data_IF_145963553602
#
_entry.id   IF_145963553602
#
_cell.length_a   1.000
_cell.length_b   1.000
_cell.length_c   1.000
_cell.angle_alpha   90.00
_cell.angle_beta   90.00
_cell.angle_gamma   90.00
#
_symmetry.space_group_name_H-M   'P 1'
#
loop_
_entity.id
_entity.type
_entity.pdbx_description
1 polymer ?
#
# COMPACT_ATOMS: atom_id res chain seq x y z
N UNK A 1 50.26 46.14 55.74
CA UNK A 1 50.08 47.46 56.80
C UNK A 1 51.64 47.62 56.93
N UNK A 2 52.23 48.56 56.26
CA UNK A 2 53.91 48.72 56.89
C UNK A 2 53.73 49.90 57.81
N UNK A 3 54.25 49.83 59.70
CA UNK A 3 54.35 50.26 60.15
C UNK A 3 55.31 51.22 59.84
N UNK A 4 54.69 52.21 59.35
CA UNK A 4 56.21 53.40 59.26
C UNK A 4 56.64 54.36 60.98
N UNK A 5 57.95 54.83 61.60
CA UNK A 5 57.96 55.42 62.31
C UNK A 5 58.43 57.00 61.97
N UNK A 6 57.87 57.73 62.35
CA UNK A 6 58.02 59.46 62.38
C UNK A 6 59.76 59.63 63.37
N UNK A 7 59.98 60.28 62.93
CA UNK A 7 61.03 60.99 63.71
C UNK A 7 60.70 61.71 64.97
N UNK A 8 60.95 61.62 65.70
CA UNK A 8 60.66 62.34 67.15
C UNK A 8 61.30 63.60 67.47
N UNK A 9 61.18 64.60 67.29
CA UNK A 9 61.69 66.27 68.32
C UNK A 9 61.77 65.85 69.78
N UNK A 10 62.44 66.56 70.49
CA UNK A 10 62.03 66.95 71.82
C UNK A 10 60.50 67.08 72.35
N UNK A 11 60.03 68.20 71.45
CA UNK A 11 58.44 67.55 71.66
C UNK A 11 57.61 67.04 70.18
N UNK A 12 57.27 66.19 70.01
CA UNK A 12 56.61 65.48 69.17
C UNK A 12 57.08 65.11 67.91
N UNK A 13 56.00 64.74 66.87
CA UNK A 13 56.58 63.97 65.49
C UNK A 13 56.95 65.21 64.92
N UNK A 14 57.74 64.61 63.61
CA UNK A 14 58.40 65.67 62.52
C UNK A 14 56.87 66.16 61.60
N UNK A 15 56.49 67.68 61.79
CA UNK A 15 55.64 67.78 60.97
C UNK A 15 55.94 67.68 59.22
N UNK A 16 56.94 67.86 59.17
CA UNK A 16 56.77 67.83 57.61
C UNK A 16 56.93 66.21 57.43
N UNK A 17 57.26 65.30 58.28
CA UNK A 17 57.25 63.65 57.32
C UNK A 17 55.60 63.49 57.44
N UNK A 18 55.30 63.79 58.61
CA UNK A 18 53.63 63.77 59.05
C UNK A 18 52.55 64.08 57.58
N UNK A 19 53.19 65.87 57.23
CA UNK A 19 52.56 66.30 56.11
C UNK A 19 52.70 65.12 54.73
N UNK A 20 54.28 64.70 54.51
CA UNK A 20 54.53 64.22 53.26
C UNK A 20 53.78 62.85 53.47
N UNK A 21 53.58 62.23 55.02
CA UNK A 21 52.78 60.70 54.50
C UNK A 21 51.38 60.98 54.06
N UNK A 22 50.85 61.91 55.15
CA UNK A 22 49.53 62.45 54.77
C UNK A 22 48.83 62.45 53.21
N UNK A 23 50.61 63.59 52.33
CA UNK A 23 49.96 63.90 51.07
C UNK A 23 49.78 62.33 50.10
N UNK A 24 51.30 61.91 50.80
CA UNK A 24 51.34 59.79 50.04
C UNK A 24 50.21 59.30 49.95
N UNK A 25 49.49 58.96 51.65
CA UNK A 25 48.43 58.27 52.05
C UNK A 25 47.34 58.60 51.12
N UNK A 26 46.99 59.80 50.82
CA UNK A 26 46.00 60.41 50.03
C UNK A 26 46.22 60.05 48.74
N UNK A 27 47.62 59.94 48.39
CA UNK A 27 47.27 59.79 46.65
C UNK A 27 47.24 58.22 46.56
N UNK A 28 47.89 57.36 47.55
CA UNK A 28 47.05 55.98 47.42
C UNK A 28 45.58 55.81 47.34
N UNK A 29 45.19 56.19 48.28
CA UNK A 29 43.48 56.42 48.37
C UNK A 29 43.23 56.48 47.07
N UNK A 30 43.55 57.81 46.47
CA UNK A 30 42.91 58.48 45.28
C UNK A 30 43.19 57.53 44.06
N UNK A 31 44.63 56.67 44.28
CA UNK A 31 44.64 55.60 43.17
C UNK A 31 43.79 54.29 43.06
N UNK A 32 44.07 54.03 44.26
CA UNK A 32 43.35 52.45 44.22
C UNK A 32 41.17 52.87 44.53
N UNK A 33 41.02 53.60 44.93
CA UNK A 33 39.38 54.88 44.93
C UNK A 33 39.63 54.47 43.07
N UNK A 34 40.62 54.86 42.29
CA UNK A 34 40.22 55.32 41.03
C UNK A 34 40.45 53.69 39.96
N UNK A 35 41.20 52.69 40.37
CA UNK A 35 41.24 51.31 39.93
C UNK A 35 40.02 50.58 40.26
N UNK A 36 39.47 51.03 41.78
CA UNK A 36 37.51 50.33 41.99
C UNK A 36 36.79 51.36 41.29
N UNK A 37 37.01 52.09 40.83
CA UNK A 37 36.14 53.33 39.72
C UNK A 37 35.57 52.30 38.68
N UNK A 38 37.19 51.86 37.77
CA UNK A 38 37.13 51.33 36.72
C UNK A 38 36.99 49.70 36.74
N UNK A 39 37.05 49.34 37.56
CA UNK A 39 36.56 48.41 37.76
C UNK A 39 35.13 47.52 37.98
N UNK A 40 34.56 48.75 38.31
CA UNK A 40 32.72 48.98 38.71
C UNK A 40 32.51 48.71 37.32
N UNK A 41 33.07 49.61 36.52
CA UNK A 41 32.49 50.09 35.56
C UNK A 41 32.53 49.16 34.34
N UNK A 42 34.22 48.08 34.57
CA UNK A 42 33.91 47.19 33.61
C UNK A 42 32.86 45.77 34.00
N UNK A 43 33.08 45.86 35.23
CA UNK A 43 31.53 44.78 35.81
C UNK A 43 30.37 45.22 35.21
N UNK A 44 29.71 46.69 35.06
CA UNK A 44 28.85 47.19 34.83
C UNK A 44 28.42 46.81 32.98
N UNK A 45 29.23 47.03 32.47
CA UNK A 45 29.58 46.83 31.06
C UNK A 45 29.26 45.31 30.49
N UNK A 46 30.01 44.28 31.24
CA UNK A 46 29.92 42.95 31.60
C UNK A 46 28.36 42.40 32.00
N UNK A 47 28.04 42.99 32.80
CA UNK A 47 26.51 42.81 33.48
C UNK A 47 25.88 43.07 31.94
N UNK A 48 25.82 44.36 31.74
CA UNK A 48 25.23 44.20 30.94
C UNK A 48 25.06 43.50 29.82
N UNK A 49 26.14 43.32 28.85
CA UNK A 49 26.33 42.46 27.80
C UNK A 49 25.70 40.74 28.47
N UNK A 50 25.93 40.04 29.19
CA UNK A 50 25.06 39.03 29.72
C UNK A 50 24.22 39.02 29.53
N UNK A 51 23.15 40.91 29.99
CA UNK A 51 22.16 40.56 30.13
C UNK A 51 21.06 40.53 28.85
N UNK A 52 21.92 41.46 28.18
CA UNK A 52 21.66 41.36 26.52
C UNK A 52 21.39 39.88 25.70
N UNK A 53 22.49 38.77 25.92
CA UNK A 53 22.86 37.25 25.83
C UNK A 53 21.76 36.75 26.18
N UNK A 54 21.55 36.74 27.62
CA UNK A 54 20.87 36.23 28.31
C UNK A 54 19.01 36.30 27.83
N UNK A 55 18.59 37.43 26.97
CA UNK A 55 17.70 37.97 26.31
C UNK A 55 17.30 37.45 24.81
N UNK A 56 18.90 37.38 24.61
CA UNK A 56 18.68 36.45 22.94
C UNK A 56 18.56 35.40 22.79
N UNK A 57 19.23 34.45 24.14
CA UNK A 57 19.08 33.50 23.76
C UNK A 57 17.82 32.67 24.46
N UNK A 58 16.99 33.89 25.60
CA UNK A 58 15.49 33.49 26.07
C UNK A 58 14.74 33.24 24.46
N UNK A 59 14.66 34.83 23.77
CA UNK A 59 14.21 34.59 22.30
C UNK A 59 14.20 33.63 21.45
N UNK A 60 15.24 32.95 21.01
CA UNK A 60 15.95 31.75 20.69
C UNK A 60 15.18 30.44 20.94
N UNK A 61 15.15 30.22 21.88
CA UNK A 61 14.32 29.10 22.96
C UNK A 61 13.39 29.12 22.43
N UNK A 62 12.37 30.40 22.87
CA UNK A 62 11.05 30.63 22.66
C UNK A 62 10.38 29.99 21.29
N UNK A 63 11.60 30.92 20.19
CA UNK A 63 11.35 30.32 18.49
C UNK A 63 11.19 28.75 18.23
N UNK A 64 12.33 28.45 19.01
CA UNK A 64 12.41 27.03 18.78
C UNK A 64 11.34 26.15 19.34
N UNK A 65 10.91 26.50 20.40
CA UNK A 65 9.77 25.85 20.77
C UNK A 65 8.50 25.58 20.12
N UNK A 66 8.25 26.85 19.80
CA UNK A 66 7.22 26.96 18.95
C UNK A 66 7.56 26.23 17.54
N UNK A 67 8.60 26.25 16.83
CA UNK A 67 8.75 25.43 15.75
C UNK A 67 8.45 23.60 16.16
N UNK A 68 9.09 23.78 17.16
CA UNK A 68 9.14 22.10 17.75
C UNK A 68 7.59 21.62 17.99
N UNK A 69 6.85 22.40 18.44
CA UNK A 69 5.18 22.29 18.70
C UNK A 69 4.62 22.20 17.25
N UNK A 70 4.82 23.24 16.08
CA UNK A 70 4.53 23.04 14.95
C UNK A 70 4.65 22.03 13.78
N UNK A 71 6.24 21.39 14.31
CA UNK A 71 6.48 20.40 13.54
C UNK A 71 6.01 18.46 14.47
N UNK A 72 5.59 19.08 15.30
CA UNK A 72 5.01 17.48 16.32
C UNK A 72 3.99 17.75 15.54
N UNK A 73 2.73 19.00 15.96
CA UNK A 73 1.61 18.94 15.54
C UNK A 73 1.35 18.17 13.77
N UNK A 74 2.07 18.62 12.80
CA UNK A 74 2.42 18.14 11.65
C UNK A 74 2.43 16.75 11.87
N UNK A 75 3.75 15.96 12.60
CA UNK A 75 3.87 14.32 12.13
C UNK A 75 2.61 13.92 13.00
N UNK A 76 1.89 14.34 14.11
CA UNK A 76 0.57 13.92 14.67
C UNK A 76 -0.22 13.90 13.53
N UNK A 77 -0.38 14.72 12.58
CA UNK A 77 -1.50 15.16 11.96
C UNK A 77 -1.40 13.92 10.49
N UNK A 78 -0.16 13.45 10.11
CA UNK A 78 0.69 12.91 9.10
C UNK A 78 0.12 11.81 9.49
N UNK A 79 0.54 10.94 10.67
CA UNK A 79 0.32 9.69 11.44
C UNK A 79 -1.25 9.51 11.53
N UNK A 80 -1.86 10.37 11.94
CA UNK A 80 -3.45 9.80 11.81
C UNK A 80 -3.92 9.76 10.46
N UNK A 81 -3.69 10.45 9.47
CA UNK A 81 -3.75 9.99 8.17
C UNK A 81 -2.96 8.52 7.27
N UNK A 82 -1.82 8.48 7.61
CA UNK A 82 -1.48 7.33 7.04
C UNK A 82 -2.32 6.34 7.66
N UNK A 83 -2.25 6.25 9.41
CA UNK A 83 -3.03 5.39 9.63
C UNK A 83 -4.93 5.21 9.00
N UNK A 84 -5.40 6.49 9.30
CA UNK A 84 -6.47 6.16 8.36
C UNK A 84 -6.65 5.78 6.58
N UNK A 85 -5.89 5.98 5.99
CA UNK A 85 -5.28 4.95 4.61
C UNK A 85 -4.93 3.63 4.50
N UNK A 86 -4.12 3.35 5.86
CA UNK A 86 -3.82 1.80 6.05
C UNK A 86 -5.57 1.27 6.03
N UNK A 87 -6.26 1.65 6.94
CA UNK A 87 -7.53 1.00 7.61
C UNK A 87 -8.26 0.72 6.27
N UNK A 88 -8.76 1.82 5.54
CA UNK A 88 -9.58 2.40 5.00
C UNK A 88 -8.99 1.34 3.31
N UNK A 89 -7.62 0.84 3.24
CA UNK A 89 -7.42 0.35 2.19
C UNK A 89 -7.48 -1.11 2.53
N UNK A 90 -7.23 -1.45 4.06
CA UNK A 90 -7.82 -3.08 4.52
C UNK A 90 -8.99 -3.33 4.35
N UNK A 91 -10.10 -2.44 4.68
CA UNK A 91 -11.41 -2.55 4.54
C UNK A 91 -11.84 -2.45 2.97
N UNK A 92 -11.47 -2.13 2.26
CA UNK A 92 -11.37 -2.11 0.54
C UNK A 92 -11.05 -3.60 0.28
N UNK A 93 -9.28 -3.45 0.52
CA UNK A 93 -9.33 -4.73 0.16
C UNK A 93 -10.04 -6.05 0.66
N UNK A 94 -10.72 -6.45 1.82
CA UNK A 94 -11.63 -6.77 2.56
C UNK A 94 -12.74 -7.17 1.94
N UNK A 95 -13.44 -6.33 1.44
CA UNK A 95 -14.79 -5.90 0.88
C UNK A 95 -14.85 -6.61 -0.60
N UNK A 96 -13.42 -6.45 -1.58
CA UNK A 96 -13.33 -6.66 -3.12
C UNK A 96 -12.42 -8.06 -2.54
N UNK A 97 -11.85 -8.62 -1.91
CA UNK A 97 -11.92 -10.20 -1.62
C UNK A 97 -12.98 -11.08 -1.29
N UNK A 98 -14.19 -10.88 -0.74
CA UNK A 98 -15.14 -11.01 -0.31
C UNK A 98 -16.07 -10.87 -1.57
N UNK A 99 -16.27 -10.23 -2.56
CA UNK A 99 -17.07 -10.21 -3.54
C UNK A 99 -16.29 -11.01 -5.01
N UNK A 100 -15.22 -11.17 -4.77
CA UNK A 100 -14.31 -12.04 -5.73
C UNK A 100 -14.78 -13.45 -5.15
N UNK A 101 -14.81 -13.95 -3.78
CA UNK A 101 -14.95 -15.12 -3.59
C UNK A 101 -16.50 -15.28 -3.80
N UNK A 102 -17.51 -14.70 -3.94
CA UNK A 102 -19.20 -14.72 -3.84
C UNK A 102 -19.26 -14.85 -5.84
N UNK A 103 -18.86 -14.20 -6.00
CA UNK A 103 -18.34 -14.52 -7.46
C UNK A 103 -17.84 -15.55 -8.33
N UNK A 104 -17.00 -16.12 -7.37
CA UNK A 104 -15.86 -17.39 -7.89
C UNK A 104 -16.81 -18.41 -7.64
N UNK A 105 -17.59 -18.20 -6.55
CA UNK A 105 -18.66 -19.48 -5.96
C UNK A 105 -19.68 -19.57 -7.17
N UNK A 106 -20.50 -18.07 -7.32
CA UNK A 106 -21.17 -18.46 -8.39
C UNK A 106 -20.86 -19.31 -9.63
N UNK A 107 -19.67 -18.82 -10.22
CA UNK A 107 -19.23 -19.13 -11.47
C UNK A 107 -19.51 -20.88 -11.46
N UNK A 108 -18.61 -21.60 -10.18
CA UNK A 108 -18.62 -22.46 -9.60
C UNK A 108 -20.33 -23.02 -9.96
N UNK A 109 -20.61 -22.55 -9.64
CA UNK A 109 -22.25 -23.40 -9.01
C UNK A 109 -22.84 -23.45 -10.43
N UNK A 110 -22.62 -22.57 -11.37
CA UNK A 110 -23.00 -22.24 -13.05
C UNK A 110 -22.49 -23.31 -13.68
N UNK A 111 -20.86 -23.84 -13.57
CA UNK A 111 -20.40 -24.72 -14.77
C UNK A 111 -20.68 -26.26 -13.68
N UNK A 112 -21.19 -26.09 -12.64
CA UNK A 112 -21.50 -27.66 -12.10
C UNK A 112 -23.20 -28.01 -12.59
N UNK A 113 -23.96 -26.82 -12.85
CA UNK A 113 -24.98 -27.04 -13.40
C UNK A 113 -25.26 -27.08 -14.98
N UNK A 114 -24.29 -26.50 -15.23
CA UNK A 114 -23.95 -26.57 -16.99
C UNK A 114 -23.39 -27.93 -17.28
N UNK A 115 -22.27 -28.41 -16.88
CA UNK A 115 -22.08 -30.07 -16.23
C UNK A 115 -23.05 -30.58 -16.17
N UNK A 116 -24.14 -30.56 -15.56
CA UNK A 116 -25.63 -31.84 -15.28
C UNK A 116 -26.07 -31.88 -16.60
N UNK A 117 -26.42 -30.80 -16.83
CA UNK A 117 -27.87 -30.28 -18.34
C UNK A 117 -26.69 -31.37 -19.39
N UNK A 118 -25.48 -31.03 -19.30
CA UNK A 118 -24.83 -31.63 -20.62
C UNK A 118 -24.61 -33.44 -20.31
N UNK A 119 -24.95 -33.88 -18.88
CA UNK A 119 -25.03 -35.10 -18.86
C UNK A 119 -26.10 -35.82 -19.24
N UNK A 120 -27.25 -34.99 -18.90
CA UNK A 120 -28.39 -35.06 -19.11
C UNK A 120 -28.90 -35.10 -20.52
N UNK A 121 -28.35 -34.35 -21.23
CA UNK A 121 -28.66 -34.27 -22.80
C UNK A 121 -28.11 -35.24 -23.20
N UNK A 122 -26.86 -35.81 -23.13
CA UNK A 122 -26.06 -37.02 -23.69
C UNK A 122 -26.97 -38.45 -23.32
N UNK A 123 -27.42 -38.41 -22.51
CA UNK A 123 -28.46 -39.56 -21.69
C UNK A 123 -29.41 -39.54 -22.83
N UNK A 124 -30.08 -38.77 -22.86
CA UNK A 124 -31.46 -37.98 -23.82
C UNK A 124 -31.11 -38.39 -24.79
N UNK A 125 -30.00 -38.16 -25.59
CA UNK A 125 -29.48 -38.72 -26.88
C UNK A 125 -28.79 -39.77 -27.07
N UNK A 126 -28.58 -40.87 -26.54
CA UNK A 126 -27.85 -41.73 -25.96
C UNK A 126 -29.50 -42.79 -26.09
N UNK A 127 -30.53 -42.47 -25.79
CA UNK A 127 -31.93 -43.15 -25.13
C UNK A 127 -32.85 -42.91 -26.48
N UNK A 128 -32.19 -41.81 -27.10
CA UNK A 128 -33.16 -41.40 -28.60
C UNK A 128 -32.76 -42.35 -29.36
N UNK A 129 -31.46 -42.60 -29.41
CA UNK A 129 -30.53 -43.43 -30.82
C UNK A 129 -31.00 -45.03 -30.37
N UNK A 130 -31.16 -45.30 -29.19
CA UNK A 130 -31.75 -47.10 -28.68
C UNK A 130 -33.10 -47.00 -28.70
N UNK A 131 -33.20 -45.87 -29.24
CA UNK A 131 -35.35 -46.43 -28.94
C UNK A 131 -35.12 -46.23 -30.84
N UNK A 132 -34.64 -45.36 -31.77
CA UNK A 132 -34.42 -45.49 -33.24
C UNK A 132 -33.81 -46.74 -33.73
N UNK A 133 -33.11 -46.87 -33.00
CA UNK A 133 -32.35 -48.66 -33.28
C UNK A 133 -33.50 -49.65 -33.28
N UNK A 134 -34.25 -49.56 -31.95
CA UNK A 134 -34.96 -50.72 -31.85
C UNK A 134 -36.53 -50.69 -32.94
N UNK A 135 -36.46 -49.47 -33.31
CA UNK A 135 -37.81 -48.86 -34.34
C UNK A 135 -37.69 -49.25 -35.60
N UNK A 136 -35.99 -49.41 -35.79
CA UNK A 136 -35.56 -49.46 -37.09
C UNK A 136 -35.56 -51.52 -37.21
N UNK A 137 -35.01 -52.09 -35.74
CA UNK A 137 -35.19 -53.27 -35.65
C UNK A 137 -36.40 -54.01 -36.02
N UNK A 138 -37.37 -53.80 -35.18
CA UNK A 138 -38.77 -53.91 -35.19
C UNK A 138 -39.37 -53.91 -36.86
N UNK A 139 -39.13 -52.55 -37.57
CA UNK A 139 -39.66 -52.57 -38.90
C UNK A 139 -38.85 -53.36 -39.98
N UNK A 140 -37.46 -53.52 -40.05
CA UNK A 140 -36.90 -54.90 -40.20
C UNK A 140 -37.36 -56.33 -39.84
N UNK A 141 -37.33 -56.55 -38.77
CA UNK A 141 -38.07 -58.18 -38.65
C UNK A 141 -39.45 -58.05 -38.75
N UNK A 142 -40.28 -57.30 -39.32
CA UNK A 142 -41.68 -56.96 -39.72
C UNK A 142 -41.74 -57.39 -40.91
N UNK A 143 -40.46 -56.46 -42.00
CA UNK A 143 -40.64 -56.55 -43.38
C UNK A 143 -40.23 -57.80 -43.85
N UNK A 144 -38.84 -59.01 -43.03
CA UNK A 144 -38.80 -59.89 -42.90
C UNK A 144 -39.83 -60.64 -42.91
N UNK A 145 -40.42 -61.03 -41.68
CA UNK A 145 -42.05 -61.66 -41.31
C UNK A 145 -43.10 -61.59 -42.55
N UNK A 146 -43.25 -60.31 -43.28
CA UNK A 146 -44.39 -59.98 -43.83
C UNK A 146 -43.43 -60.65 -45.78
N UNK A 147 -42.12 -60.68 -45.79
CA UNK A 147 -41.51 -61.12 -46.63
C UNK A 147 -41.64 -63.07 -46.69
N UNK A 148 -41.64 -63.73 -45.61
CA UNK A 148 -41.81 -65.08 -45.48
C UNK A 148 -43.07 -65.50 -45.67
N UNK A 149 -44.23 -64.24 -45.44
CA UNK A 149 -45.57 -65.15 -45.77
C UNK A 149 -45.71 -64.92 -47.01
N UNK A 150 -44.66 -64.35 -48.06
CA UNK A 150 -45.22 -63.97 -49.41
C UNK A 150 -44.56 -65.11 -50.15
N UNK A 151 -43.73 -65.86 -49.65
CA UNK A 151 -42.72 -67.05 -50.41
C UNK A 151 -43.24 -68.47 -50.20
N UNK A 152 -45.03 -68.33 -50.19
CA UNK A 152 -45.70 -70.02 -50.39
C UNK A 152 -46.68 -69.65 -51.09
N UNK A 153 -46.75 -68.79 -51.86
CA UNK A 153 -47.60 -68.83 -52.32
C UNK A 153 -47.19 -68.10 -54.07
N UNK A 154 -45.98 -69.28 -54.67
CA UNK A 154 -46.32 -69.18 -56.10
C UNK A 154 -45.48 -70.44 -56.58
N UNK A 155 -46.09 -71.66 -56.63
CA UNK A 155 -45.46 -72.73 -57.55
C UNK A 155 -47.12 -72.93 -58.27
N UNK A 156 -46.86 -73.36 -59.54
CA UNK A 156 -47.62 -73.38 -60.95
C UNK A 156 -48.10 -72.31 -61.69
N UNK A 157 -47.39 -71.77 -62.47
CA UNK A 157 -47.55 -71.87 -63.69
C UNK A 157 -46.57 -71.48 -65.04
N UNK A 158 -46.34 -72.77 -65.53
CA UNK A 158 -45.61 -72.65 -66.95
C UNK A 158 -46.33 -71.51 -68.48
N UNK A 159 -45.06 -71.22 -69.06
CA UNK A 159 -45.62 -70.84 -70.22
C UNK A 159 -46.11 -70.05 -71.07
N UNK A 160 -45.38 -68.94 -71.85
CA UNK A 160 -45.38 -68.76 -72.96
C UNK A 160 -43.78 -67.83 -73.16
N UNK A 161 -43.48 -67.87 -74.15
CA UNK A 161 -42.07 -67.28 -75.18
C UNK A 161 -41.52 -66.49 -74.58
N UNK A 162 -40.01 -66.53 -74.76
CA UNK A 162 -39.11 -66.18 -74.94
C UNK A 162 -38.47 -65.57 -76.17
N UNK A 163 -37.89 -64.53 -76.75
CA UNK A 163 -37.14 -63.51 -77.11
C UNK A 163 -37.48 -62.99 -78.32
N UNK A 164 -36.71 -61.93 -77.93
CA UNK A 164 -35.38 -61.49 -78.72
C UNK A 164 -34.88 -59.99 -77.88
N UNK A 165 -33.49 -60.72 -77.19
CA UNK A 165 -32.09 -60.07 -77.46
C UNK A 165 -32.06 -59.32 -78.64
N UNK A 166 -31.17 -58.91 -78.91
CA UNK A 166 -29.75 -58.64 -78.24
C UNK A 166 -29.47 -57.12 -78.56
N UNK A 167 -28.31 -56.11 -78.08
CA UNK A 167 -27.19 -55.41 -79.20
C UNK A 167 -27.45 -54.37 -79.50
N UNK A 168 -27.09 -53.39 -78.03
CA UNK A 168 -25.98 -52.53 -78.83
C UNK A 168 -25.68 -51.14 -77.91
N UNK A 169 -25.21 -51.48 -76.73
CA UNK A 169 -23.65 -51.05 -76.63
C UNK A 169 -23.58 -49.66 -76.98
N UNK A 170 -22.90 -49.32 -75.88
CA UNK A 170 -22.19 -47.48 -76.15
C UNK A 170 -22.88 -46.50 -76.28
N UNK A 171 -22.96 -45.72 -74.85
CA UNK A 171 -22.96 -44.70 -74.61
C UNK A 171 -22.97 -44.45 -73.54
N UNK A 172 -22.06 -44.86 -72.51
CA UNK A 172 -21.09 -44.32 -71.05
C UNK A 172 -19.37 -43.94 -72.22
N UNK A 173 -19.83 -42.40 -71.41
CA UNK A 173 -18.84 -41.70 -71.80
C UNK A 173 -18.77 -41.18 -73.12
N UNK A 174 -19.06 -39.63 -73.27
CA UNK A 174 -18.27 -38.58 -73.23
C UNK A 174 -19.09 -37.26 -73.37
N UNK A 175 -18.15 -36.28 -72.68
CA UNK A 175 -18.43 -34.85 -72.96
C UNK A 175 -19.74 -33.94 -71.81
N UNK A 176 -18.17 -33.30 -71.23
CA UNK A 176 -18.19 -32.12 -71.01
C UNK A 176 -19.06 -32.16 -69.50
#
# INVERSE_FOLDING_TARGET
MRKKFFGTRILGYNKRQVEQYLVDMRKDYEEELSKKKKRMLELVEENRKMKSQIEEMQAKLTEFADREAYISKALVRAEQKAQAIIEEGRQKASQEMYRIELEKNKWMERCKEVRRQLLDFERTVCTLMENFYSEINYLTSKEISENMFVDDVTDDKDTFCAEKEEQEESAVAKIS
#
